data_IF_821162849964
#
_entry.id   IF_821162849964
#
_cell.length_a   1.000
_cell.length_b   1.000
_cell.length_c   1.000
_cell.angle_alpha   90.00
_cell.angle_beta   90.00
_cell.angle_gamma   90.00
#
_symmetry.space_group_name_H-M   'P 1'
#
loop_
_entity.id
_entity.type
_entity.pdbx_description
1 polymer ?
#
# COMPACT_ATOMS: atom_id res chain seq x y z
N UNK A 1 -9.67 -13.27 30.14
CA UNK A 1 -10.42 -14.36 29.31
C UNK A 1 -11.08 -14.12 28.45
N UNK A 2 -12.15 -13.29 28.47
CA UNK A 2 -13.24 -13.04 27.36
C UNK A 2 -12.28 -11.66 26.56
N UNK A 3 -11.38 -10.97 27.16
CA UNK A 3 -10.65 -10.13 26.16
C UNK A 3 -9.72 -10.58 25.14
N UNK A 4 -9.14 -12.00 25.62
CA UNK A 4 -7.98 -12.94 25.29
C UNK A 4 -8.81 -13.39 23.37
N UNK A 5 -10.13 -14.08 24.06
CA UNK A 5 -10.67 -14.55 22.47
C UNK A 5 -11.80 -13.32 21.84
N UNK A 6 -11.73 -12.80 22.47
CA UNK A 6 -12.30 -11.52 21.28
C UNK A 6 -10.72 -11.03 20.38
N UNK A 7 -9.71 -10.86 20.64
CA UNK A 7 -8.83 -10.86 20.15
C UNK A 7 -8.13 -11.77 18.99
N UNK A 8 -8.49 -13.01 19.74
CA UNK A 8 -7.80 -14.44 18.58
C UNK A 8 -8.82 -13.90 17.82
N UNK A 9 -9.78 -14.06 17.75
CA UNK A 9 -11.17 -13.70 16.81
C UNK A 9 -11.03 -12.53 15.92
N UNK A 10 -10.62 -12.02 16.31
CA UNK A 10 -10.11 -10.59 15.45
C UNK A 10 -8.98 -10.56 14.58
N UNK A 11 -8.08 -11.28 15.11
CA UNK A 11 -6.63 -11.42 14.25
C UNK A 11 -7.64 -12.57 13.24
N UNK A 12 -8.03 -13.54 13.68
CA UNK A 12 -7.85 -14.49 12.65
C UNK A 12 -8.98 -13.97 11.30
N UNK A 13 -10.17 -13.35 11.86
CA UNK A 13 -10.79 -12.40 10.67
C UNK A 13 -10.04 -11.62 9.98
N UNK A 14 -9.01 -10.48 10.43
CA UNK A 14 -8.11 -9.92 9.56
C UNK A 14 -7.14 -10.51 9.06
N UNK A 15 -6.39 -11.66 9.53
CA UNK A 15 -5.62 -12.32 8.54
C UNK A 15 -6.68 -12.83 7.58
N UNK A 16 -7.74 -13.65 7.42
CA UNK A 16 -8.48 -14.05 6.62
C UNK A 16 -8.78 -12.86 5.68
N UNK A 17 -9.23 -11.66 6.09
CA UNK A 17 -9.02 -10.82 5.04
C UNK A 17 -7.73 -10.13 4.03
N UNK A 18 -7.01 -10.19 5.03
CA UNK A 18 -5.76 -10.25 4.01
C UNK A 18 -5.13 -10.78 3.19
N UNK A 19 -5.64 -12.35 3.34
CA UNK A 19 -5.31 -13.00 2.83
C UNK A 19 -6.40 -12.96 1.45
N UNK A 20 -7.32 -12.95 1.92
CA UNK A 20 -8.50 -12.59 0.48
C UNK A 20 -8.03 -11.65 -0.34
N UNK A 21 -7.55 -10.33 0.37
CA UNK A 21 -7.21 -9.41 -0.37
C UNK A 21 -6.10 -9.49 -1.26
N UNK A 22 -4.81 -9.95 -0.91
CA UNK A 22 -3.54 -10.63 -1.25
C UNK A 22 -3.54 -11.35 -2.59
N UNK A 23 -4.61 -12.59 -2.54
CA UNK A 23 -4.90 -13.30 -3.51
C UNK A 23 -5.36 -12.78 -4.81
N UNK A 24 -6.67 -11.81 -4.45
CA UNK A 24 -7.23 -11.03 -5.25
C UNK A 24 -6.63 -10.16 -6.06
N UNK A 25 -5.78 -9.93 -6.05
CA UNK A 25 -5.31 -8.78 -7.46
C UNK A 25 -4.08 -8.91 -7.92
N UNK A 26 -3.85 -9.09 -9.17
CA UNK A 26 -3.34 -8.94 -10.60
C UNK A 26 -1.88 -7.77 -10.62
N UNK A 27 -2.01 -6.91 -9.05
CA UNK A 27 -0.73 -6.16 -9.47
C UNK A 27 0.65 -5.95 -8.10
N UNK A 28 0.30 -7.94 -8.18
CA UNK A 28 1.56 -8.15 -7.18
C UNK A 28 2.90 -7.58 -7.91
N UNK A 29 3.48 -7.60 -9.18
CA UNK A 29 4.73 -7.48 -9.20
C UNK A 29 6.02 -6.18 -8.74
N UNK A 30 5.57 -5.13 -9.25
CA UNK A 30 5.71 -3.68 -8.56
C UNK A 30 5.47 -3.18 -7.03
N UNK A 31 4.63 -3.68 -6.26
CA UNK A 31 4.54 -3.40 -4.86
C UNK A 31 5.16 -4.86 -4.10
N UNK A 32 5.24 -6.20 -4.94
CA UNK A 32 5.98 -6.96 -3.76
C UNK A 32 7.43 -7.11 -4.25
N UNK A 33 7.77 -6.17 -5.05
CA UNK A 33 9.70 -5.59 -5.47
C UNK A 33 9.54 -4.98 -4.15
N UNK A 34 8.49 -4.01 -3.67
CA UNK A 34 9.39 -3.05 -2.76
C UNK A 34 9.32 -4.13 -1.46
N UNK A 35 7.82 -4.53 -0.80
CA UNK A 35 8.03 -5.56 -0.20
C UNK A 35 9.38 -6.30 -0.25
N UNK A 36 9.55 -7.18 -0.96
CA UNK A 36 10.46 -8.08 -1.18
C UNK A 36 12.21 -7.23 -0.72
N UNK A 37 11.88 -6.21 -0.89
CA UNK A 37 13.20 -5.11 -0.88
C UNK A 37 13.23 -5.04 0.84
N UNK A 38 12.29 -4.36 1.19
CA UNK A 38 12.25 -4.66 2.97
C UNK A 38 12.50 -5.74 3.38
N UNK A 39 11.79 -6.85 3.14
CA UNK A 39 11.93 -8.78 3.54
C UNK A 39 13.90 -8.55 3.26
N UNK A 40 14.49 -8.12 2.34
CA UNK A 40 15.87 -8.53 2.23
C UNK A 40 16.66 -7.68 3.22
N UNK A 41 16.13 -6.42 3.63
CA UNK A 41 17.14 -5.44 4.30
C UNK A 41 16.70 -5.96 5.81
N UNK A 42 15.01 -6.69 5.94
CA UNK A 42 14.89 -7.14 7.58
C UNK A 42 15.70 -8.51 8.01
N UNK A 43 16.19 -8.97 6.79
CA UNK A 43 17.36 -10.27 6.90
C UNK A 43 18.46 -10.32 7.32
N UNK A 44 18.98 -8.72 5.98
CA UNK A 44 20.24 -8.87 6.80
C UNK A 44 20.37 -8.46 7.89
N UNK A 45 19.46 -7.59 8.64
CA UNK A 45 19.47 -7.40 9.88
C UNK A 45 19.48 -8.08 10.74
N UNK A 46 19.02 -9.06 10.31
CA UNK A 46 18.87 -9.80 11.21
C UNK A 46 19.75 -11.08 11.27
N UNK A 47 20.69 -11.34 10.38
CA UNK A 47 21.71 -11.56 10.08
C UNK A 47 23.19 -11.40 11.13
N UNK A 48 23.23 -10.28 10.77
CA UNK A 48 24.13 -9.62 11.19
C UNK A 48 23.93 -9.29 12.75
N UNK A 49 24.58 -9.61 13.81
CA UNK A 49 24.67 -9.04 15.05
C UNK A 49 25.17 -8.21 15.69
N UNK A 50 23.95 -7.05 16.15
CA UNK A 50 24.70 -5.73 16.51
C UNK A 50 24.21 -4.66 15.44
N UNK A 51 23.71 -4.94 13.84
CA UNK A 51 24.18 -3.93 13.10
C UNK A 51 22.81 -2.89 13.18
N UNK A 52 21.72 -3.46 13.98
CA UNK A 52 20.44 -2.43 14.53
C UNK A 52 20.83 -1.57 15.40
N UNK A 53 21.97 -1.99 16.30
CA UNK A 53 22.45 -1.10 17.41
C UNK A 53 23.10 -0.29 17.16
N UNK A 54 23.89 -0.63 16.29
CA UNK A 54 25.16 0.32 15.20
C UNK A 54 24.37 1.41 15.02
N UNK A 55 23.50 0.81 14.38
CA UNK A 55 22.72 2.20 13.32
C UNK A 55 21.95 3.07 14.36
N UNK A 56 21.10 2.09 15.21
CA UNK A 56 20.38 3.08 16.01
C UNK A 56 20.96 4.08 16.88
N UNK A 57 22.51 4.16 17.77
CA UNK A 57 23.14 4.91 18.35
C UNK A 57 23.64 5.78 17.36
N UNK A 58 24.10 5.24 16.02
CA UNK A 58 23.89 6.58 14.60
C UNK A 58 23.40 7.09 14.57
N UNK A 59 22.30 7.10 14.60
CA UNK A 59 21.20 8.25 14.57
C UNK A 59 20.51 8.37 16.08
N UNK A 60 21.38 8.61 17.22
CA UNK A 60 20.78 8.86 18.51
C UNK A 60 19.87 8.48 19.22
N UNK A 61 19.34 7.33 18.88
CA UNK A 61 18.54 6.14 19.52
C UNK A 61 19.25 5.19 20.33
N UNK A 62 18.45 5.29 21.90
CA UNK A 62 18.88 4.59 22.84
C UNK A 62 18.69 3.49 22.72
N UNK A 63 17.66 2.97 22.26
CA UNK A 63 16.13 1.81 22.70
C UNK A 63 16.54 1.09 20.72
N UNK A 64 17.38 -0.27 20.48
CA UNK A 64 17.49 -0.48 18.83
C UNK A 64 15.82 -0.64 17.89
N UNK A 65 14.88 -1.18 19.00
CA UNK A 65 13.66 -1.24 19.01
C UNK A 65 12.91 0.16 18.33
N UNK A 66 13.28 1.03 19.17
CA UNK A 66 12.58 2.28 18.72
C UNK A 66 13.08 2.79 17.06
N UNK A 67 14.77 2.63 16.89
CA UNK A 67 15.20 2.91 16.36
C UNK A 67 14.10 2.27 14.65
N UNK A 68 13.89 0.64 14.76
CA UNK A 68 13.25 -0.28 14.18
C UNK A 68 11.57 0.42 13.84
N UNK A 69 11.37 0.91 14.86
CA UNK A 69 9.77 1.07 14.57
C UNK A 69 9.29 2.54 13.62
N UNK A 70 10.63 3.68 14.44
CA UNK A 70 10.53 4.98 13.52
C UNK A 70 11.01 4.35 11.98
N UNK A 71 11.67 3.50 11.97
CA UNK A 71 12.41 3.38 9.93
C UNK A 71 11.18 3.09 9.74
N UNK A 72 10.51 1.78 10.61
CA UNK A 72 9.00 1.38 9.23
C UNK A 72 8.05 2.44 9.57
N UNK A 73 7.60 3.16 10.84
CA UNK A 73 6.82 3.98 10.82
C UNK A 73 6.85 5.06 9.42
N UNK A 74 8.22 5.69 9.49
CA UNK A 74 8.25 6.74 8.08
C UNK A 74 8.22 5.64 6.79
N UNK A 75 8.90 4.31 6.92
CA UNK A 75 8.67 3.87 5.28
C UNK A 75 7.05 3.57 5.23
N UNK A 76 6.47 3.03 6.48
CA UNK A 76 4.93 3.17 6.16
C UNK A 76 4.70 4.38 5.67
N UNK A 77 4.78 5.96 6.44
CA UNK A 77 4.23 6.71 5.48
C UNK A 77 4.56 7.15 4.54
N UNK A 78 5.78 6.95 3.77
CA UNK A 78 6.44 6.96 2.45
C UNK A 78 5.01 6.41 1.57
N UNK A 79 5.09 5.44 1.86
CA UNK A 79 4.44 4.59 0.95
C UNK A 79 3.00 4.84 0.70
N UNK A 80 2.27 5.02 1.95
CA UNK A 80 0.96 5.31 2.11
C UNK A 80 0.76 6.94 1.26
N UNK A 81 1.72 7.42 1.09
CA UNK A 81 1.97 8.69 0.36
C UNK A 81 1.99 8.32 -1.00
N UNK A 82 2.70 7.73 -1.25
CA UNK A 82 2.67 7.23 -2.17
C UNK A 82 2.03 6.58 -3.41
N UNK A 83 1.15 5.81 -2.32
CA UNK A 83 -0.44 4.90 -3.03
C UNK A 83 -1.38 6.46 -2.90
N UNK A 84 -1.27 7.04 -2.28
CA UNK A 84 -2.83 8.20 -2.34
C UNK A 84 -1.93 8.87 -3.21
N UNK A 85 -1.08 9.55 -3.85
CA UNK A 85 -0.29 10.04 -5.51
C UNK A 85 -0.97 9.03 -6.11
N UNK A 86 -0.29 8.02 -6.26
CA UNK A 86 -1.40 6.86 -7.50
C UNK A 86 -2.67 7.25 -7.58
N UNK A 87 -3.35 6.68 -6.28
CA UNK A 87 -4.67 6.65 -6.48
C UNK A 87 -5.01 8.21 -6.91
N UNK A 88 -4.83 8.91 -6.41
CA UNK A 88 -5.61 10.45 -7.37
C UNK A 88 -5.32 10.90 -8.61
N UNK A 89 -3.77 10.56 -9.32
CA UNK A 89 -3.80 10.36 -10.60
C UNK A 89 -4.98 9.15 -10.99
N UNK A 90 -5.32 8.07 -10.64
CA UNK A 90 -5.98 6.95 -11.23
C UNK A 90 -7.39 7.83 -11.59
N UNK A 91 -7.86 8.43 -10.21
CA UNK A 91 -9.22 8.97 -10.42
C UNK A 91 -9.19 9.97 -10.92
N UNK A 92 -8.26 10.82 -10.94
CA UNK A 92 -8.42 11.94 -12.22
C UNK A 92 -8.28 11.54 -13.96
N UNK A 93 -7.78 10.29 -14.37
CA UNK A 93 -7.79 9.53 -15.59
C UNK A 93 -9.31 9.04 -15.54
N UNK A 94 -9.99 8.47 -14.67
CA UNK A 94 -11.37 7.94 -14.73
C UNK A 94 -11.95 9.19 -14.81
N UNK A 95 -12.00 10.11 -14.29
CA UNK A 95 -13.22 11.62 -14.43
C UNK A 95 -12.70 11.66 -16.17
N UNK A 96 -11.59 11.99 -16.46
CA UNK A 96 -11.67 12.39 -18.21
C UNK A 96 -12.20 11.59 -18.98
N UNK A 97 -11.89 10.14 -18.59
CA UNK A 97 -12.18 9.19 -19.34
C UNK A 97 -14.06 9.28 -19.88
N UNK A 98 -14.73 9.42 -18.25
CA UNK A 98 -16.02 9.36 -18.00
C UNK A 98 -16.53 10.76 -18.76
N UNK A 99 -15.83 11.86 -18.49
CA UNK A 99 -16.13 13.21 -19.62
C UNK A 99 -16.46 13.26 -21.09
N UNK A 100 -14.73 12.14 -21.73
CA UNK A 100 -14.21 12.11 -23.19
C UNK A 100 -15.84 10.80 -23.74
N UNK A 101 -16.48 10.15 -22.92
CA UNK A 101 -17.08 9.22 -23.18
C UNK A 101 -18.69 9.96 -23.40
N UNK A 102 -19.13 10.93 -22.49
CA UNK A 102 -20.35 11.81 -22.32
C UNK A 102 -20.07 12.75 -23.80
N UNK A 103 -19.19 13.40 -24.11
CA UNK A 103 -19.23 14.10 -25.24
C UNK A 103 -19.24 13.17 -26.48
N UNK A 104 -18.68 11.87 -26.35
CA UNK A 104 -18.90 11.08 -27.75
C UNK A 104 -20.34 10.78 -28.03
N UNK A 105 -21.03 10.24 -26.45
CA UNK A 105 -22.28 9.68 -26.66
C UNK A 105 -23.46 10.94 -27.25
N UNK A 106 -22.87 12.46 -26.50
CA UNK A 106 -23.65 14.05 -26.85
C UNK A 106 -23.76 13.58 -28.65
N UNK A 107 -21.96 13.50 -29.24
CA UNK A 107 -22.31 13.74 -30.70
C UNK A 107 -23.09 12.58 -31.47
N UNK A 108 -22.90 11.46 -30.83
CA UNK A 108 -23.20 10.82 -31.58
C UNK A 108 -24.89 10.43 -31.65
N UNK A 109 -25.49 10.72 -30.21
CA UNK A 109 -27.49 11.58 -30.73
C UNK A 109 -27.13 12.54 -31.60
N UNK A 110 -26.54 13.68 -31.55
CA UNK A 110 -26.70 14.59 -32.16
C UNK A 110 -26.64 14.27 -34.01
N UNK A 111 -25.68 13.35 -34.28
CA UNK A 111 -25.71 12.78 -35.69
C UNK A 111 -26.53 11.89 -35.86
N UNK A 112 -27.41 10.84 -35.22
CA UNK A 112 -28.72 10.14 -35.29
C UNK A 112 -30.01 11.39 -35.34
N UNK A 113 -29.31 12.51 -34.65
CA UNK A 113 -30.77 13.18 -34.78
C UNK A 113 -30.72 14.21 -35.95
N UNK A 114 -29.79 14.31 -36.88
CA UNK A 114 -29.68 14.94 -37.74
C UNK A 114 -29.94 14.21 -39.26
N UNK A 115 -30.08 12.62 -39.11
CA UNK A 115 -30.05 11.62 -40.55
C UNK A 115 -31.84 11.62 -40.40
N UNK A 116 -32.78 12.04 -39.06
CA UNK A 116 -34.09 12.29 -39.15
C UNK A 116 -34.82 13.22 -39.53
#
# INVERSE_FOLDING_TARGET
MTSTVFGGVAAIIIGVAVLQLVVRRRLLLKYAALWLGVGVVLVVVALVPGLLAWLSRLFGFEVPANFLFSVGATLLLLISLQLSVELSRVEQRIQRLAEELAILQERTDRDEGAAR
#
